data_IF_288429161207
#
_entry.id   IF_288429161207
#
_cell.length_a   1.000
_cell.length_b   1.000
_cell.length_c   1.000
_cell.angle_alpha   90.00
_cell.angle_beta   90.00
_cell.angle_gamma   90.00
#
_symmetry.space_group_name_H-M   'P 1'
#
loop_
_entity.id
_entity.type
_entity.pdbx_description
1 polymer ?
#
# COMPACT_ATOMS: atom_id res chain seq x y z
N UNK A 1 -2.62 6.65 -16.57
CA UNK A 1 -2.98 7.10 -15.03
C UNK A 1 -4.79 6.16 -14.62
N UNK A 2 -4.92 6.23 -13.43
CA UNK A 2 -5.91 6.08 -12.70
C UNK A 2 -7.28 7.19 -13.49
N UNK A 3 -6.57 8.06 -13.84
CA UNK A 3 -7.65 8.78 -14.57
C UNK A 3 -8.02 8.43 -15.60
N UNK A 4 -7.31 8.00 -16.63
CA UNK A 4 -7.84 7.56 -18.16
C UNK A 4 -8.76 5.51 -17.40
N UNK A 5 -8.52 4.92 -16.66
CA UNK A 5 -9.43 4.06 -16.24
C UNK A 5 -10.34 4.52 -15.89
N UNK A 6 -10.68 5.67 -14.80
CA UNK A 6 -11.83 6.16 -14.40
C UNK A 6 -13.04 7.06 -15.58
N UNK A 7 -12.30 7.78 -16.47
CA UNK A 7 -13.05 7.87 -17.75
C UNK A 7 -13.74 6.94 -18.64
N UNK A 8 -12.54 6.01 -18.91
CA UNK A 8 -12.95 4.55 -19.54
C UNK A 8 -14.71 3.88 -19.03
N UNK A 9 -14.81 4.13 -17.48
CA UNK A 9 -15.83 3.50 -16.93
C UNK A 9 -15.44 2.56 -15.82
N UNK A 10 -13.86 3.02 -15.80
CA UNK A 10 -13.54 1.55 -14.94
C UNK A 10 -12.62 0.44 -15.58
N UNK A 11 -11.66 0.04 -14.32
CA UNK A 11 -11.00 -1.49 -14.92
C UNK A 11 -11.93 -2.42 -15.70
N UNK A 12 -13.11 -2.78 -15.29
CA UNK A 12 -13.95 -3.35 -16.22
C UNK A 12 -14.07 -3.46 -17.98
N UNK A 13 -14.64 -1.95 -17.44
CA UNK A 13 -14.59 -1.87 -19.16
C UNK A 13 -13.22 -1.36 -19.83
N UNK A 14 -12.66 -0.64 -19.06
CA UNK A 14 -11.44 -0.77 -19.71
C UNK A 14 -10.81 -1.94 -20.36
N UNK A 15 -10.15 -3.24 -19.47
CA UNK A 15 -10.19 -4.16 -20.07
C UNK A 15 -10.62 -4.92 -20.82
N UNK A 16 -12.30 -4.43 -20.98
CA UNK A 16 -13.36 -5.48 -21.60
C UNK A 16 -13.36 -6.83 -20.43
N UNK A 17 -13.51 -6.92 -19.33
CA UNK A 17 -13.69 -7.98 -17.96
C UNK A 17 -14.62 -8.34 -17.46
N UNK A 18 -15.34 -9.19 -17.52
CA UNK A 18 -16.48 -9.14 -17.04
C UNK A 18 -16.74 -9.32 -15.43
N UNK A 19 -15.43 -10.23 -14.96
CA UNK A 19 -15.29 -11.05 -13.91
C UNK A 19 -15.02 -10.21 -12.58
N UNK A 20 -14.39 -10.50 -11.21
CA UNK A 20 -14.13 -10.10 -10.66
C UNK A 20 -12.32 -9.09 -10.51
N UNK A 21 -12.53 -8.15 -9.95
CA UNK A 21 -11.09 -7.57 -9.88
C UNK A 21 -10.64 -7.47 -8.70
N UNK A 22 -9.59 -6.68 -8.59
CA UNK A 22 -9.02 -6.29 -7.28
C UNK A 22 -8.03 -5.03 -7.60
N UNK A 23 -7.96 -4.68 -7.22
CA UNK A 23 -6.47 -3.69 -6.68
C UNK A 23 -5.42 -3.82 -5.89
N UNK A 24 -4.31 -3.38 -5.64
CA UNK A 24 -3.47 -3.20 -4.34
C UNK A 24 -3.09 -1.33 -3.93
N UNK A 25 -2.54 -1.78 -3.30
CA UNK A 25 -3.06 -0.44 -1.78
C UNK A 25 -1.45 0.60 -2.60
N UNK A 26 -0.42 -0.26 -3.16
CA UNK A 26 0.51 0.34 -4.01
C UNK A 26 1.47 0.68 -2.33
N UNK A 27 1.75 -0.08 -1.39
CA UNK A 27 2.49 -0.95 -0.45
C UNK A 27 3.92 -1.26 -0.87
N UNK A 28 3.52 -2.03 -1.45
CA UNK A 28 4.89 -2.95 -2.40
C UNK A 28 5.65 -2.33 -3.27
N UNK A 29 4.93 -1.34 -3.91
CA UNK A 29 6.14 -0.28 -5.23
C UNK A 29 6.55 0.35 -4.26
N UNK A 30 5.95 1.16 -2.60
CA UNK A 30 6.88 2.15 -2.19
C UNK A 30 7.93 1.78 -1.82
N UNK A 31 8.12 0.35 -1.15
CA UNK A 31 9.13 -0.41 -0.55
C UNK A 31 9.76 -1.03 -1.32
N UNK A 32 9.57 -1.37 -2.24
CA UNK A 32 10.51 -1.91 -3.57
C UNK A 32 11.75 -0.46 -4.28
N UNK A 33 10.83 0.75 -4.58
CA UNK A 33 11.62 1.95 -4.43
C UNK A 33 12.47 2.49 -3.84
N UNK A 34 12.20 2.31 -2.38
CA UNK A 34 13.14 2.62 -1.25
C UNK A 34 14.03 1.84 -0.74
N UNK A 35 14.00 0.32 -1.37
CA UNK A 35 14.96 -0.69 -1.16
C UNK A 35 16.00 -0.66 -2.10
N UNK A 36 15.43 -0.38 -3.83
CA UNK A 36 16.16 -0.87 -5.14
C UNK A 36 15.79 -2.30 -5.28
N UNK A 37 14.92 -2.46 -6.41
CA UNK A 37 14.65 -3.97 -6.75
C UNK A 37 15.48 -4.61 -6.84
N UNK A 38 16.74 -4.40 -6.87
CA UNK A 38 17.92 -5.47 -6.84
C UNK A 38 18.06 -5.86 -5.26
N UNK A 39 17.98 -5.27 -4.50
CA UNK A 39 17.78 -6.05 -2.99
C UNK A 39 16.42 -6.81 -2.25
N UNK A 40 15.19 -6.99 -3.05
CA UNK A 40 14.47 -7.36 -2.60
C UNK A 40 14.30 -9.18 -3.34
N UNK A 41 15.27 -9.22 -4.80
CA UNK A 41 15.28 -10.60 -4.90
C UNK A 41 16.64 -11.30 -4.02
N UNK A 42 17.70 -10.33 -3.61
CA UNK A 42 18.19 -11.02 -2.26
C UNK A 42 17.83 -11.45 -1.35
N UNK A 43 16.91 -10.65 -0.90
CA UNK A 43 16.21 -11.55 0.30
C UNK A 43 16.07 -12.79 0.38
N UNK A 44 16.34 -13.99 -0.86
CA UNK A 44 15.83 -14.97 -0.50
C UNK A 44 17.71 -15.93 -1.14
N UNK A 45 18.51 -15.42 -0.82
CA UNK A 45 19.87 -15.98 -1.06
C UNK A 45 21.18 -15.25 0.72
N UNK A 46 21.39 -16.26 1.12
CA UNK A 46 22.59 -15.75 1.36
C UNK A 46 23.72 -14.97 0.77
N UNK A 47 23.86 -13.88 1.04
CA UNK A 47 25.00 -12.75 0.33
C UNK A 47 25.65 -11.58 1.06
N UNK A 48 26.72 -11.97 1.63
CA UNK A 48 27.46 -11.13 2.44
C UNK A 48 26.97 -9.34 1.99
N UNK A 49 26.68 -8.43 3.05
CA UNK A 49 26.33 -6.88 2.98
C UNK A 49 27.66 -6.21 2.37
N UNK A 50 27.87 -6.16 1.75
CA UNK A 50 29.30 -5.56 0.91
C UNK A 50 28.33 -3.99 0.95
N UNK A 51 28.68 -3.34 1.87
CA UNK A 51 28.20 -1.68 2.08
C UNK A 51 29.32 -1.11 1.09
N UNK A 52 28.22 -0.91 -0.02
CA UNK A 52 28.65 0.27 -0.97
C UNK A 52 27.51 1.15 -1.77
N UNK A 53 27.99 2.30 -1.58
CA UNK A 53 27.59 3.75 -1.64
C UNK A 53 26.29 3.89 -1.21
N UNK A 54 25.86 5.15 -0.41
CA UNK A 54 24.78 6.57 -0.66
C UNK A 54 24.15 6.40 -1.74
N UNK A 55 23.69 4.97 -2.19
CA UNK A 55 22.60 5.33 -3.11
C UNK A 55 21.17 6.63 -2.74
N UNK A 56 20.98 7.36 -3.71
CA UNK A 56 20.11 8.63 -3.18
C UNK A 56 18.85 7.77 -2.45
N UNK A 57 18.72 7.74 -1.46
CA UNK A 57 17.20 6.77 -1.28
C UNK A 57 15.98 7.79 -1.72
N UNK A 58 15.44 6.62 -2.69
CA UNK A 58 13.87 6.94 -3.90
C UNK A 58 12.48 7.19 -3.07
N UNK A 59 12.62 6.65 -1.91
CA UNK A 59 11.68 7.11 -0.67
C UNK A 59 11.40 6.98 0.39
N UNK A 60 11.00 7.65 1.54
CA UNK A 60 10.61 8.17 2.72
C UNK A 60 9.13 8.08 3.53
N UNK A 61 9.37 7.40 4.24
CA UNK A 61 7.78 6.56 5.07
C UNK A 61 7.91 7.70 6.63
N UNK A 62 6.92 8.31 6.88
CA UNK A 62 6.46 8.85 8.06
C UNK A 62 4.91 8.24 8.35
N UNK A 63 4.30 8.93 9.71
CA UNK A 63 3.64 8.87 9.99
C UNK A 63 2.27 9.16 9.41
N UNK A 64 2.36 9.89 8.36
CA UNK A 64 1.32 10.90 7.70
C UNK A 64 1.35 9.81 6.51
N UNK A 65 2.40 9.42 5.64
CA UNK A 65 2.65 8.67 4.61
C UNK A 65 4.03 8.19 3.64
N UNK A 66 3.88 8.30 2.72
CA UNK A 66 5.25 7.91 1.79
C UNK A 66 5.65 9.15 0.55
N UNK A 67 6.73 9.44 0.93
CA UNK A 67 7.41 10.53 -0.41
C UNK A 67 8.09 9.71 -0.94
N UNK A 68 8.37 9.54 -2.70
CA UNK A 68 9.19 9.05 -3.54
C UNK A 68 9.25 9.76 -4.41
N UNK A 69 10.37 9.48 -5.37
CA UNK A 69 10.98 10.00 -6.17
C UNK A 69 11.20 9.48 -7.56
N UNK A 70 10.16 9.96 -8.33
CA UNK A 70 10.18 9.12 -9.41
C UNK A 70 11.63 8.52 -10.27
N UNK A 71 11.85 7.53 -10.92
CA UNK A 71 12.64 7.14 -11.40
C UNK A 71 13.18 7.30 -13.09
N UNK A 72 11.97 7.55 -13.61
CA UNK A 72 11.35 8.23 -14.77
C UNK A 72 12.31 9.76 -15.01
N UNK A 73 11.51 10.45 -14.08
CA UNK A 73 11.81 11.92 -14.16
C UNK A 73 12.38 12.53 -13.35
N UNK A 74 12.23 12.05 -12.28
CA UNK A 74 12.80 12.53 -10.62
C UNK A 74 11.77 13.43 -9.87
N UNK A 75 10.38 13.56 -10.46
CA UNK A 75 9.52 13.87 -9.79
C UNK A 75 9.13 13.56 -8.77
N UNK A 76 8.55 14.24 -7.28
CA UNK A 76 8.76 13.61 -5.74
C UNK A 76 7.23 13.93 -6.08
N UNK A 77 7.01 12.42 -5.89
CA UNK A 77 4.97 12.06 -5.30
C UNK A 77 5.01 12.01 -3.89
N UNK A 78 3.95 12.34 -3.46
CA UNK A 78 3.31 12.37 -1.69
C UNK A 78 2.05 10.97 -2.26
N UNK A 79 2.26 10.13 -1.15
CA UNK A 79 1.50 9.07 -1.34
C UNK A 79 0.92 8.81 0.26
N UNK A 80 -0.31 8.97 0.44
CA UNK A 80 -0.85 9.02 1.77
C UNK A 80 -2.21 7.66 1.76
N UNK A 81 -2.84 7.18 2.60
CA UNK A 81 -4.07 6.27 2.70
C UNK A 81 -5.01 6.81 1.71
N UNK A 82 -5.53 7.84 2.24
CA UNK A 82 -6.57 9.12 1.59
C UNK A 82 -6.45 8.77 -0.29
N UNK A 83 -5.06 8.79 -0.35
CA UNK A 83 -4.46 9.05 -2.19
C UNK A 83 -4.85 7.63 -2.52
N UNK A 84 -4.36 6.72 -1.85
CA UNK A 84 -4.50 5.48 -2.28
C UNK A 84 -5.46 4.95 -2.30
N UNK A 85 -6.93 5.41 -1.43
CA UNK A 85 -8.34 5.20 -1.70
C UNK A 85 -8.85 5.51 -3.09
N UNK A 86 -8.07 7.15 -3.07
CA UNK A 86 -9.04 8.17 -4.42
C UNK A 86 -8.42 7.40 -5.89
N UNK A 87 -7.42 6.83 -5.42
CA UNK A 87 -6.84 6.16 -6.86
C UNK A 87 -7.22 4.75 -7.18
N UNK A 88 -7.16 4.03 -6.09
CA UNK A 88 -8.44 2.42 -6.23
C UNK A 88 -9.96 2.90 -6.67
N UNK A 89 -10.21 3.70 -6.35
CA UNK A 89 -11.91 4.33 -6.72
C UNK A 89 -11.97 4.64 -8.05
N UNK A 90 -10.79 5.28 -8.36
CA UNK A 90 -10.62 5.58 -9.55
C UNK A 90 -10.37 4.28 -10.66
N UNK A 91 -9.68 3.71 -10.42
CA UNK A 91 -9.88 2.46 -11.12
C UNK A 91 -10.88 1.31 -11.45
N UNK A 92 -11.54 1.68 -10.02
CA UNK A 92 -12.43 0.67 -10.13
C UNK A 92 -13.10 -0.81 -10.40
N UNK A 93 -11.89 -0.94 -9.26
CA UNK A 93 -11.83 -2.73 -9.09
C UNK A 93 -12.95 -2.66 -7.77
N UNK A 94 -13.72 -4.08 -7.93
CA UNK A 94 -14.29 -4.46 -6.95
C UNK A 94 -13.78 -4.72 -5.21
N UNK A 95 -12.50 -5.17 -5.59
CA UNK A 95 -11.84 -4.98 -3.89
C UNK A 95 -10.57 -4.60 -4.08
N UNK A 96 -10.49 -3.24 -3.19
CA UNK A 96 -9.47 -2.71 -2.65
C UNK A 96 -8.59 -3.16 -1.18
N UNK A 97 -7.52 -2.74 -1.14
CA UNK A 97 -6.69 -2.68 0.14
C UNK A 97 -6.42 -1.33 0.48
N UNK A 98 -6.49 -1.58 2.15
CA UNK A 98 -5.83 -0.60 2.39
C UNK A 98 -4.69 -0.02 2.52
N UNK A 99 -3.97 1.18 2.96
CA UNK A 99 -2.86 1.32 2.38
C UNK A 99 -2.10 0.83 3.72
N UNK A 100 -1.07 0.33 4.16
CA UNK A 100 -0.28 -0.09 5.05
C UNK A 100 1.36 -0.20 4.72
N UNK A 101 1.77 0.01 5.71
CA UNK A 101 3.65 -0.32 5.24
C UNK A 101 3.82 -2.20 5.35
N UNK A 102 4.41 -1.94 4.47
CA UNK A 102 4.81 -3.26 4.22
C UNK A 102 6.43 -3.41 4.55
N UNK A 103 6.54 -4.13 5.75
CA UNK A 103 8.08 -4.27 6.54
C UNK A 103 8.83 -5.63 5.66
N UNK A 104 10.10 -5.27 5.95
CA UNK A 104 11.10 -6.51 5.66
C UNK A 104 10.86 -7.62 6.76
N UNK A 105 11.05 -9.05 6.13
CA UNK A 105 11.30 -9.37 7.85
C UNK A 105 13.01 -9.73 8.11
N UNK A 106 13.87 -8.72 7.91
CA UNK A 106 15.19 -8.18 8.32
C UNK A 106 15.24 -6.81 9.69
N UNK A 107 13.82 -6.31 9.43
CA UNK A 107 13.22 -5.27 10.43
C UNK A 107 13.18 -6.03 11.91
N UNK A 108 13.30 -5.79 13.17
CA UNK A 108 13.64 -6.17 14.44
C UNK A 108 12.23 -6.15 14.97
N UNK A 109 12.07 -6.79 16.27
CA UNK A 109 10.39 -6.87 16.75
C UNK A 109 10.06 -5.37 17.21
N UNK A 110 10.98 -4.37 17.46
CA UNK A 110 10.99 -2.85 17.84
C UNK A 110 10.11 -2.44 16.42
N UNK A 111 11.12 -2.67 15.72
CA UNK A 111 10.44 -1.42 14.66
C UNK A 111 9.16 -1.84 13.75
N UNK A 112 8.78 -3.67 13.78
CA UNK A 112 7.38 -3.91 13.70
C UNK A 112 6.58 -3.60 14.33
N UNK A 113 6.44 -3.65 15.70
CA UNK A 113 5.30 -2.87 15.99
C UNK A 113 5.06 -1.71 16.45
N UNK A 114 6.27 -0.62 16.06
CA UNK A 114 6.06 0.54 15.72
C UNK A 114 5.30 0.86 14.27
N UNK A 115 5.52 0.12 13.30
CA UNK A 115 5.07 0.35 11.81
C UNK A 115 3.38 -0.25 12.08
N UNK A 116 3.51 -1.18 13.35
CA UNK A 116 1.76 -1.49 13.39
C UNK A 116 0.96 -0.17 13.96
N UNK A 117 1.67 0.12 15.22
CA UNK A 117 0.95 0.96 15.79
C UNK A 117 0.91 2.90 15.42
N UNK A 118 1.92 2.89 15.08
CA UNK A 118 2.38 4.24 13.93
C UNK A 118 1.44 4.85 12.48
N UNK A 119 1.65 3.23 11.72
CA UNK A 119 1.21 3.43 10.63
C UNK A 119 0.26 2.61 9.75
N UNK A 120 0.72 1.08 9.95
CA UNK A 120 -0.21 0.73 9.11
C UNK A 120 -1.65 0.08 9.74
N UNK A 121 -1.64 0.39 11.33
CA UNK A 121 -3.26 0.87 11.90
C UNK A 121 -3.46 2.34 12.04
N UNK A 122 -3.12 2.98 12.32
CA UNK A 122 -3.79 4.66 11.48
C UNK A 122 -3.76 4.71 10.40
N UNK A 123 -3.35 3.74 9.41
CA UNK A 123 -3.46 4.10 7.53
C UNK A 123 -4.82 3.44 7.26
N UNK A 124 -4.75 2.23 7.95
CA UNK A 124 -5.96 1.13 7.79
C UNK A 124 -7.31 2.27 8.38
N UNK A 125 -7.58 2.71 9.44
CA UNK A 125 -8.82 3.61 9.53
C UNK A 125 -8.95 4.67 8.58
N UNK A 126 -7.76 5.72 8.60
CA UNK A 126 -8.02 6.81 7.93
C UNK A 126 -7.95 6.02 6.12
N UNK A 127 -7.90 4.92 5.83
CA UNK A 127 -8.27 4.04 4.43
C UNK A 127 -9.83 3.80 4.01
N UNK A 128 -10.13 3.59 5.63
CA UNK A 128 -11.45 3.07 5.92
C UNK A 128 -12.45 4.00 5.57
N UNK A 129 -12.30 5.04 6.26
CA UNK A 129 -13.12 6.49 6.55
C UNK A 129 -12.78 7.24 5.11
N UNK A 130 -12.00 6.94 4.27
CA UNK A 130 -11.98 8.03 3.02
C UNK A 130 -12.57 6.59 1.85
N UNK A 131 -12.41 4.86 2.27
CA UNK A 131 -13.08 4.27 1.10
C UNK A 131 -14.95 4.31 1.57
N UNK A 132 -15.16 4.84 2.62
CA UNK A 132 -16.73 5.20 3.20
C UNK A 132 -17.43 6.70 2.67
N UNK A 133 -16.48 7.31 2.46
CA UNK A 133 -17.37 8.68 1.49
C UNK A 133 -16.89 8.72 0.70
N UNK A 134 -16.04 7.70 -0.36
CA UNK A 134 -15.93 7.53 -1.38
C UNK A 134 -17.23 7.10 -2.26
N UNK A 135 -17.25 5.41 -1.33
CA UNK A 135 -18.55 5.04 -1.88
C UNK A 135 -19.68 5.56 -1.83
N UNK A 136 -20.09 6.44 -0.74
CA UNK A 136 -21.03 7.69 -0.72
C UNK A 136 -21.16 8.35 -1.82
N UNK A 137 -20.40 8.77 -2.14
CA UNK A 137 -20.32 10.25 -3.37
C UNK A 137 -20.62 8.77 -4.86
N UNK A 138 -20.41 7.43 -5.12
CA UNK A 138 -20.19 6.88 -6.33
C UNK A 138 -21.67 6.43 -6.42
N UNK A 139 -22.65 7.03 -6.41
CA UNK A 139 -23.86 6.28 -6.18
C UNK A 139 -24.25 5.59 -7.96
N UNK A 140 -23.36 6.33 -8.99
CA UNK A 140 -23.61 5.96 -10.49
C UNK A 140 -22.93 4.31 -10.59
N UNK A 141 -22.10 4.03 -9.65
CA UNK A 141 -21.24 2.46 -9.50
C UNK A 141 -21.17 1.81 -8.31
N UNK A 142 -21.10 0.41 -8.54
CA UNK A 142 -21.24 -0.18 -7.65
C UNK A 142 -20.20 0.04 -6.47
N UNK A 143 -20.50 -0.35 -4.98
CA UNK A 143 -19.84 -0.26 -3.89
C UNK A 143 -18.76 -0.79 -3.96
N UNK A 144 -17.20 -0.58 -3.60
CA UNK A 144 -16.41 -1.46 -3.68
C UNK A 144 -15.98 -1.85 -2.39
N UNK A 145 -15.35 -3.08 -2.13
CA UNK A 145 -15.28 -3.86 -0.53
C UNK A 145 -13.72 -3.41 -0.42
N UNK A 146 -13.29 -2.84 0.90
CA UNK A 146 -11.98 -2.97 1.42
C UNK A 146 -11.89 -3.91 2.26
N UNK A 147 -10.28 -4.90 2.41
CA UNK A 147 -9.84 -5.22 2.96
C UNK A 147 -8.63 -4.59 4.08
N UNK A 148 -8.57 -4.99 5.23
CA UNK A 148 -6.86 -4.48 5.54
C UNK A 148 -6.14 -5.50 5.51
N UNK A 149 -4.65 -5.22 5.75
CA UNK A 149 -3.13 -6.32 5.31
C UNK A 149 -3.00 -6.21 7.06
N UNK A 150 -2.84 -7.34 7.65
CA UNK A 150 -2.45 -8.27 8.18
C UNK A 150 -0.98 -8.28 8.27
N UNK A 151 -0.13 -6.89 9.03
CA UNK A 151 1.59 -6.92 8.85
C UNK A 151 1.55 -7.66 10.81
N UNK A 152 3.28 -7.56 10.71
CA UNK A 152 3.83 -7.85 11.87
C UNK A 152 5.07 -9.16 11.82
N UNK A 153 5.33 -9.44 10.66
CA UNK A 153 6.18 -9.92 9.64
C UNK A 153 6.06 -11.51 10.09
N UNK A 154 6.93 -12.26 11.01
CA UNK A 154 7.23 -13.80 11.25
C UNK A 154 6.59 -14.04 13.06
N UNK A 155 6.20 -12.65 13.74
CA UNK A 155 5.86 -12.05 15.20
C UNK A 155 5.06 -12.77 15.41
N UNK A 156 4.85 -13.90 15.92
CA UNK A 156 2.99 -14.30 16.06
C UNK A 156 1.88 -13.76 16.60
N UNK A 157 2.28 -13.01 18.31
CA UNK A 157 2.09 -12.09 18.58
C UNK A 157 1.64 -10.67 18.10
N UNK A 158 2.32 -10.08 17.51
CA UNK A 158 2.35 -8.67 16.21
C UNK A 158 1.24 -9.26 15.43
N UNK A 159 1.26 -10.43 14.76
CA UNK A 159 0.19 -10.37 13.86
C UNK A 159 -1.06 -10.73 14.20
N UNK A 160 -1.34 -11.73 15.47
CA UNK A 160 -2.54 -11.39 16.39
C UNK A 160 -2.98 -10.16 16.84
N UNK A 161 -2.43 -9.54 17.01
CA UNK A 161 -2.69 -7.87 17.19
C UNK A 161 -3.14 -7.07 16.20
N UNK A 162 -2.54 -7.16 14.85
CA UNK A 162 -2.86 -6.86 13.59
C UNK A 162 -4.17 -7.18 13.45
N UNK A 163 -4.31 -8.53 13.15
CA UNK A 163 -5.61 -9.50 13.07
C UNK A 163 -7.06 -8.92 13.66
N UNK A 164 -6.69 -9.00 15.03
CA UNK A 164 -7.68 -8.36 15.97
C UNK A 164 -8.28 -6.96 15.94
N UNK A 165 -7.00 -6.15 15.77
CA UNK A 165 -7.64 -4.62 15.13
C UNK A 165 -7.94 -4.33 14.07
N UNK A 166 -7.75 -5.27 12.94
CA UNK A 166 -8.87 -4.95 11.37
C UNK A 166 -10.00 -5.28 11.97
N UNK A 167 -10.14 -6.99 12.29
CA UNK A 167 -11.27 -7.15 12.08
C UNK A 167 -12.21 -6.78 13.30
N UNK A 168 -11.94 -5.87 14.52
CA UNK A 168 -12.42 -5.04 15.01
C UNK A 168 -12.90 -3.13 14.54
N UNK A 169 -12.60 -2.80 13.10
CA UNK A 169 -12.91 -2.09 12.55
C UNK A 169 -13.88 -1.75 12.15
#
# INVERSE_FOLDING_TARGET
SHEIIDQAGGLHAFMNWSKPTFSDSGGFQVMSLGVGFKKVIDMTGDGEANVTRKKDKLAWIDDDGVTFKSHLDGSIHRFTPELSMQIQHGIGADITFAFDELTTLHHDYYYQIESLDKRTHPWAVRSLAEHQRLNAERSHRPPQALFGVIQGANYEDLRRKSAKFLGGM
#
